data_IF_370602987370
#
_entry.id   IF_370602987370
#
_cell.length_a   1.000
_cell.length_b   1.000
_cell.length_c   1.000
_cell.angle_alpha   90.00
_cell.angle_beta   90.00
_cell.angle_gamma   90.00
#
_symmetry.space_group_name_H-M   'P 1'
#
loop_
_entity.id
_entity.type
_entity.pdbx_description
1 polymer ?
#
# COMPACT_ATOMS: atom_id res chain seq x y z
N UNK A 1 16.69 -8.37 25.76
CA UNK A 1 15.97 -9.53 24.54
C UNK A 1 15.62 -9.13 23.31
N UNK A 2 16.28 -8.01 22.52
CA UNK A 2 16.09 -8.47 21.14
C UNK A 2 15.30 -8.63 20.32
N UNK A 3 13.88 -8.02 20.64
CA UNK A 3 13.20 -8.05 20.24
C UNK A 3 13.25 -7.19 19.17
N UNK A 4 11.87 -7.13 17.97
CA UNK A 4 11.90 -6.43 17.01
C UNK A 4 12.25 -4.72 17.06
N UNK A 5 13.09 -4.06 16.85
CA UNK A 5 13.91 -2.81 17.21
C UNK A 5 12.61 -1.60 16.90
N UNK A 6 11.71 -1.88 15.95
CA UNK A 6 10.63 -1.30 15.53
C UNK A 6 9.53 -1.29 16.63
N UNK A 7 9.41 -1.42 17.74
CA UNK A 7 9.01 -1.89 18.84
C UNK A 7 9.59 -1.25 20.68
N UNK A 8 10.83 -0.76 20.28
CA UNK A 8 11.48 -0.22 20.45
C UNK A 8 10.60 1.34 21.39
N UNK A 9 10.61 1.65 22.53
CA UNK A 9 10.26 3.30 22.79
C UNK A 9 11.25 4.42 22.82
N UNK A 10 12.66 3.82 22.60
CA UNK A 10 13.97 4.44 22.53
C UNK A 10 13.94 4.42 20.70
N UNK A 11 13.28 3.82 19.79
CA UNK A 11 13.21 3.91 18.31
C UNK A 11 12.99 5.41 17.90
N UNK A 12 14.07 6.17 16.68
CA UNK A 12 13.69 7.18 16.26
C UNK A 12 14.03 6.76 14.38
N UNK A 13 12.64 7.78 14.41
CA UNK A 13 12.93 7.52 12.19
C UNK A 13 14.13 8.75 12.03
N UNK A 14 14.97 7.99 11.66
CA UNK A 14 16.38 9.30 11.18
C UNK A 14 15.92 10.07 10.08
N UNK A 15 16.56 10.89 10.25
CA UNK A 15 16.34 12.22 9.73
C UNK A 15 15.05 13.12 9.45
N UNK A 16 13.84 12.38 10.51
CA UNK A 16 12.31 12.88 10.87
C UNK A 16 12.36 12.99 12.12
N UNK A 17 12.88 12.17 13.37
CA UNK A 17 13.07 12.51 14.62
C UNK A 17 14.63 12.23 15.29
N UNK A 18 15.52 12.94 14.07
CA UNK A 18 17.15 12.92 14.46
C UNK A 18 17.25 14.19 13.52
N UNK A 19 18.53 15.20 14.01
CA UNK A 19 19.02 16.03 13.24
C UNK A 19 19.85 15.72 12.22
N UNK A 20 20.19 14.43 12.18
CA UNK A 20 21.14 14.16 11.20
C UNK A 20 20.48 13.36 9.92
N UNK A 21 19.77 14.20 9.32
CA UNK A 21 19.12 13.84 8.24
C UNK A 21 20.39 13.55 6.88
N UNK A 22 19.44 13.25 5.28
CA UNK A 22 20.69 12.85 4.21
C UNK A 22 20.44 13.63 3.48
N UNK A 23 19.65 15.24 3.87
CA UNK A 23 20.08 16.56 2.79
C UNK A 23 21.26 17.42 3.44
N UNK A 24 22.34 16.86 3.73
CA UNK A 24 23.73 17.56 3.28
C UNK A 24 24.43 16.97 2.92
N UNK A 25 26.01 17.12 2.62
CA UNK A 25 27.17 16.78 2.01
C UNK A 25 27.61 14.91 2.82
N UNK A 26 27.25 15.45 4.01
CA UNK A 26 27.36 14.19 5.25
C UNK A 26 26.33 14.06 5.95
N UNK A 27 26.21 12.47 6.52
CA UNK A 27 25.27 12.24 7.20
C UNK A 27 25.65 11.39 8.21
N UNK A 28 25.28 11.35 9.69
CA UNK A 28 25.63 9.91 10.52
C UNK A 28 24.70 9.12 10.64
N UNK A 29 24.93 7.76 10.63
CA UNK A 29 23.88 6.37 10.86
C UNK A 29 24.70 5.82 11.82
N UNK A 30 23.65 4.91 12.04
CA UNK A 30 23.93 3.61 12.78
C UNK A 30 24.33 2.77 11.67
N UNK A 31 25.56 1.35 12.11
CA UNK A 31 25.95 0.52 11.64
C UNK A 31 24.85 -0.33 10.67
N UNK A 32 23.87 -0.68 11.43
CA UNK A 32 22.58 -1.32 10.68
C UNK A 32 22.12 -0.79 9.88
N UNK A 33 21.64 0.68 9.78
CA UNK A 33 20.66 1.31 8.77
C UNK A 33 21.89 1.02 7.21
N UNK A 34 22.99 0.55 7.31
CA UNK A 34 23.94 0.31 5.94
C UNK A 34 23.86 -0.85 5.45
N UNK A 35 23.37 -0.60 3.71
CA UNK A 35 23.24 -1.75 3.11
C UNK A 35 24.30 -1.77 1.60
N UNK A 36 24.50 -2.97 1.06
CA UNK A 36 25.05 -2.64 0.06
C UNK A 36 24.37 -2.04 -1.22
N UNK A 37 24.93 -1.25 -1.83
CA UNK A 37 24.53 -0.52 -2.63
C UNK A 37 24.50 -1.15 -4.06
N UNK A 38 23.33 -1.32 -4.90
CA UNK A 38 23.29 -2.54 -5.85
C UNK A 38 23.99 -1.04 -6.85
N UNK A 39 25.05 -1.98 -7.67
CA UNK A 39 25.92 -1.45 -8.44
C UNK A 39 25.42 -1.14 -10.18
N UNK A 40 24.19 -1.80 -10.70
CA UNK A 40 23.64 -1.44 -11.22
C UNK A 40 22.77 -0.44 -12.08
N UNK A 41 22.61 0.44 -10.45
CA UNK A 41 21.40 1.48 -10.36
C UNK A 41 22.42 2.92 -10.11
N UNK A 42 21.82 3.67 -11.01
CA UNK A 42 22.74 5.09 -10.45
C UNK A 42 22.85 5.70 -8.66
N UNK A 43 22.82 6.67 -8.91
CA UNK A 43 22.75 7.24 -7.41
C UNK A 43 21.52 7.53 -6.92
N UNK A 44 20.97 8.38 -7.66
CA UNK A 44 19.72 8.77 -7.33
C UNK A 44 18.45 7.59 -7.41
N UNK A 45 18.49 6.67 -8.26
CA UNK A 45 17.85 5.35 -8.19
C UNK A 45 18.13 4.29 -7.01
N UNK A 46 19.24 4.24 -6.82
CA UNK A 46 19.79 3.55 -5.61
C UNK A 46 19.13 4.73 -3.84
N UNK A 47 19.24 5.52 -4.21
CA UNK A 47 18.76 6.61 -2.71
C UNK A 47 17.84 6.58 -2.83
N UNK A 48 16.71 6.41 -3.53
CA UNK A 48 15.04 6.61 -4.21
C UNK A 48 14.52 5.85 -3.48
N UNK A 49 14.95 4.63 -3.55
CA UNK A 49 13.27 3.28 -3.26
C UNK A 49 13.21 2.69 -1.80
N UNK A 50 14.46 2.77 -0.71
CA UNK A 50 14.43 2.22 0.55
C UNK A 50 13.64 2.25 1.32
N UNK A 51 13.20 3.50 1.98
CA UNK A 51 11.94 4.05 2.65
C UNK A 51 10.55 3.51 2.73
N UNK A 52 10.15 3.30 0.98
CA UNK A 52 9.35 2.92 0.47
C UNK A 52 8.78 2.01 -0.04
N UNK A 53 10.19 1.32 -0.32
CA UNK A 53 9.90 -0.58 -0.89
C UNK A 53 10.10 -1.02 0.53
N UNK A 54 10.54 -0.67 1.46
CA UNK A 54 11.02 -1.29 2.94
C UNK A 54 10.12 -1.67 3.14
N UNK A 55 9.01 -0.51 3.73
CA UNK A 55 7.51 -0.09 4.19
C UNK A 55 6.47 -0.83 3.69
N UNK A 56 6.77 -1.10 2.49
CA UNK A 56 5.64 -1.99 1.47
C UNK A 56 5.84 -3.56 1.80
N UNK A 57 7.47 -4.05 1.75
CA UNK A 57 7.46 -5.20 1.80
C UNK A 57 7.22 -5.58 3.21
N UNK A 58 7.30 -5.01 4.28
CA UNK A 58 7.11 -5.20 5.50
C UNK A 58 5.59 -5.57 5.98
N UNK A 59 4.62 -4.23 5.18
CA UNK A 59 3.36 -4.39 5.19
C UNK A 59 2.93 -5.94 4.64
N UNK A 60 3.81 -6.04 3.42
CA UNK A 60 3.23 -7.52 2.55
C UNK A 60 3.86 -8.98 3.15
N UNK A 61 5.06 -8.86 4.01
CA UNK A 61 5.11 -9.71 3.87
C UNK A 61 6.00 -9.98 5.29
N UNK A 62 5.78 -8.74 6.22
CA UNK A 62 5.91 -8.88 7.86
C UNK A 62 5.10 -9.36 9.50
N UNK A 63 3.93 -9.61 8.63
CA UNK A 63 2.99 -9.82 9.51
C UNK A 63 2.38 -11.36 9.68
N UNK A 64 2.98 -11.97 10.27
CA UNK A 64 2.23 -13.25 10.73
C UNK A 64 0.98 -13.53 11.40
N UNK A 65 0.39 -14.29 10.92
CA UNK A 65 0.11 -15.41 9.67
C UNK A 65 -0.46 -14.55 8.63
N UNK A 66 -0.95 -13.61 8.15
CA UNK A 66 -1.12 -12.81 7.10
C UNK A 66 -0.08 -11.98 5.91
N UNK A 67 0.83 -13.21 5.85
CA UNK A 67 1.83 -12.56 5.23
C UNK A 67 1.19 -13.00 3.49
N UNK A 68 1.74 -12.26 2.46
CA UNK A 68 1.24 -12.41 0.88
C UNK A 68 2.11 -14.18 0.23
N UNK A 69 0.79 -14.69 -0.36
CA UNK A 69 1.28 -15.86 -1.08
C UNK A 69 0.99 -15.72 -2.42
N UNK A 70 1.33 -16.81 -3.56
CA UNK A 70 0.92 -16.87 -4.59
C UNK A 70 -0.45 -17.24 -4.37
N UNK A 71 -1.13 -16.27 -5.97
CA UNK A 71 -3.20 -16.63 -5.92
C UNK A 71 -3.65 -15.30 -5.04
N UNK A 72 -2.92 -14.80 -4.10
CA UNK A 72 -3.97 -14.00 -3.06
C UNK A 72 -4.47 -12.47 -4.23
N UNK A 73 -5.56 -12.16 -3.57
CA UNK A 73 -5.94 -11.26 -4.39
C UNK A 73 -5.67 -10.20 -3.53
N UNK A 74 -4.70 -8.67 -3.72
CA UNK A 74 -4.77 -7.67 -2.86
C UNK A 74 -4.97 -5.98 -3.41
N UNK A 75 -5.95 -5.68 -2.69
CA UNK A 75 -6.36 -4.00 -2.76
C UNK A 75 -5.34 -3.27 -2.70
N UNK A 76 -5.06 -2.35 -3.61
CA UNK A 76 -3.49 -1.51 -3.47
C UNK A 76 -4.10 -0.23 -3.50
N UNK A 77 -4.45 1.17 -2.22
CA UNK A 77 -4.53 2.06 -2.06
C UNK A 77 -3.39 3.04 -2.90
N UNK A 78 -3.65 3.76 -3.58
CA UNK A 78 -2.82 4.89 -4.24
C UNK A 78 -1.75 4.09 -5.41
N UNK A 79 -2.06 3.23 -5.69
CA UNK A 79 -1.13 2.51 -6.70
C UNK A 79 -0.40 2.88 -7.42
N UNK A 80 -0.53 4.18 -7.93
CA UNK A 80 0.24 5.12 -9.03
C UNK A 80 1.10 5.82 -7.41
N UNK A 81 1.25 6.13 -6.42
CA UNK A 81 2.10 6.24 -5.48
C UNK A 81 3.25 5.82 -5.09
N UNK A 82 4.27 6.42 -4.37
CA UNK A 82 5.36 5.57 -3.94
C UNK A 82 5.47 4.33 -3.43
N UNK A 83 4.68 4.20 -2.31
CA UNK A 83 4.09 2.89 -2.38
C UNK A 83 3.40 1.95 -3.13
N UNK A 84 2.37 2.27 -3.08
CA UNK A 84 1.50 1.60 -4.40
C UNK A 84 2.25 0.87 -5.21
N UNK A 85 3.02 1.73 -5.74
CA UNK A 85 4.50 0.89 -7.04
C UNK A 85 4.34 0.39 -7.04
N UNK A 86 5.34 0.15 -5.88
CA UNK A 86 6.64 -0.77 -4.86
C UNK A 86 5.47 -1.85 -4.58
N UNK A 87 4.11 -1.94 -3.91
CA UNK A 87 3.38 -2.81 -3.68
C UNK A 87 2.87 -3.75 -4.92
N UNK A 88 2.10 -2.90 -6.02
CA UNK A 88 1.89 -3.43 -6.82
C UNK A 88 2.86 -4.69 -7.53
N UNK A 89 4.30 -4.23 -7.26
CA UNK A 89 5.60 -4.87 -8.55
C UNK A 89 5.79 -6.27 -7.68
N UNK A 90 5.56 -6.02 -6.19
CA UNK A 90 5.96 -7.01 -4.95
C UNK A 90 5.02 -8.10 -5.59
N UNK A 91 3.64 -7.58 -5.35
CA UNK A 91 2.57 -8.69 -5.60
C UNK A 91 2.53 -9.03 -6.45
N UNK A 92 2.91 -9.18 -7.58
CA UNK A 92 3.31 -9.40 -8.95
C UNK A 92 3.99 -10.39 -8.99
N UNK A 93 5.12 -10.09 -8.88
CA UNK A 93 6.53 -10.96 -8.42
C UNK A 93 6.78 -12.40 -7.53
N UNK A 94 5.13 -12.04 -6.22
CA UNK A 94 5.10 -13.28 -5.52
C UNK A 94 4.03 -13.98 -6.00
N UNK A 95 3.66 -13.32 -7.50
CA UNK A 95 2.59 -14.61 -8.24
C UNK A 95 1.52 -14.30 -7.62
N UNK A 96 1.02 -12.98 -6.80
CA UNK A 96 0.05 -12.64 -6.65
C UNK A 96 -1.06 -11.88 -7.74
N UNK A 97 -2.04 -11.44 -7.06
CA UNK A 97 -3.21 -10.45 -7.94
C UNK A 97 -3.21 -8.59 -7.41
N UNK A 98 -2.57 -8.10 -7.74
CA UNK A 98 -2.77 -6.53 -7.19
C UNK A 98 -3.89 -5.58 -7.72
N UNK A 99 -4.93 -5.31 -7.38
CA UNK A 99 -6.14 -4.10 -7.35
C UNK A 99 -5.87 -3.04 -7.37
N UNK A 100 -5.21 -2.45 -8.39
CA UNK A 100 -4.55 -0.69 -8.04
C UNK A 100 -5.69 -0.25 -7.91
N UNK A 101 -5.91 0.93 -7.03
CA UNK A 101 -6.89 2.10 -7.02
C UNK A 101 -6.02 3.33 -7.11
N UNK A 102 -6.57 4.09 -8.52
CA UNK A 102 -5.90 5.45 -8.79
C UNK A 102 -7.31 6.69 -8.52
N UNK A 103 -6.84 8.18 -9.18
CA UNK A 103 -7.62 8.93 -9.13
C UNK A 103 -7.62 9.37 -10.06
N UNK A 104 -7.19 9.43 -11.27
CA UNK A 104 -6.96 9.49 -12.56
C UNK A 104 -6.67 8.64 -13.97
N UNK A 105 -7.76 8.65 -14.82
CA UNK A 105 -7.62 7.41 -15.73
C UNK A 105 -5.95 7.47 -16.62
N UNK A 106 -5.06 8.89 -16.26
CA UNK A 106 -4.30 8.57 -17.16
C UNK A 106 -2.85 7.80 -16.39
N UNK A 107 -3.44 7.64 -14.53
CA UNK A 107 -2.29 6.35 -14.15
C UNK A 107 -2.47 5.02 -14.77
N UNK A 108 -3.35 4.38 -15.29
CA UNK A 108 -4.02 3.48 -15.21
C UNK A 108 -3.08 2.41 -16.19
N UNK A 109 -2.55 3.42 -16.93
CA UNK A 109 -1.58 2.49 -18.15
C UNK A 109 -0.02 1.91 -17.24
N UNK A 110 0.37 3.07 -16.34
CA UNK A 110 1.32 3.27 -15.77
C UNK A 110 0.96 2.12 -14.95
N UNK A 111 0.39 2.27 -13.85
CA UNK A 111 0.12 0.96 -12.93
C UNK A 111 -0.15 -0.64 -13.55
N UNK A 112 -0.89 -0.52 -14.55
CA UNK A 112 -1.28 -2.07 -15.36
C UNK A 112 0.82 -2.31 -15.87
N UNK A 113 1.19 -1.21 -16.25
CA UNK A 113 2.93 -1.76 -17.07
C UNK A 113 3.51 -2.18 -15.94
N UNK A 114 3.08 -2.41 -14.22
CA UNK A 114 4.06 -2.29 -13.39
C UNK A 114 3.93 -4.17 -12.76
N UNK A 115 2.53 -4.45 -13.22
CA UNK A 115 2.23 -5.53 -13.13
C UNK A 115 0.66 -5.96 -12.52
N UNK A 116 -0.31 -4.88 -12.27
CA UNK A 116 -1.26 -4.89 -11.81
C UNK A 116 -2.19 -6.08 -12.85
N UNK A 117 -3.53 -6.31 -11.97
CA UNK A 117 -4.45 -7.43 -12.69
C UNK A 117 -5.64 -6.86 -13.07
N UNK A 118 -6.09 -5.64 -12.32
CA UNK A 118 -6.79 -4.79 -12.77
C UNK A 118 -6.79 -3.37 -11.56
N UNK A 119 -7.33 -2.03 -12.56
CA UNK A 119 -7.71 -0.99 -12.47
C UNK A 119 -8.86 -0.44 -11.63
N UNK A 120 -8.80 0.15 -10.14
CA UNK A 120 -10.12 0.90 -10.18
C UNK A 120 -10.08 2.25 -9.63
N UNK A 121 -10.94 3.19 -10.61
CA UNK A 121 -10.93 5.23 -10.34
C UNK A 121 -11.89 5.19 -8.96
N UNK A 122 -11.18 5.55 -7.64
CA UNK A 122 -12.20 5.63 -6.74
C UNK A 122 -12.79 6.92 -6.99
N UNK A 123 -13.11 7.71 -8.37
CA UNK A 123 -13.45 8.99 -8.36
C UNK A 123 -14.95 8.56 -9.15
N UNK A 124 -15.16 6.97 -9.69
CA UNK A 124 -16.43 6.78 -9.87
C UNK A 124 -17.53 6.02 -8.52
N UNK A 125 -16.94 6.74 -7.17
CA UNK A 125 -18.05 6.12 -6.12
C UNK A 125 -17.76 7.65 -5.09
N UNK A 126 -18.64 7.12 -4.39
CA UNK A 126 -18.77 7.82 -3.02
C UNK A 126 -19.27 7.62 -1.94
N UNK A 127 -18.63 6.45 -1.79
CA UNK A 127 -18.74 5.67 -0.03
C UNK A 127 -17.44 6.06 0.69
N UNK A 128 -16.66 7.71 0.16
CA UNK A 128 -15.74 7.65 1.15
C UNK A 128 -16.16 8.73 2.29
N UNK A 129 -15.13 8.68 3.66
CA UNK A 129 -15.42 9.50 4.65
C UNK A 129 -15.28 8.50 5.86
N UNK A 130 -16.02 9.03 6.77
CA UNK A 130 -16.25 8.26 7.99
C UNK A 130 -17.63 7.72 8.29
N UNK A 131 -17.53 6.48 8.22
CA UNK A 131 -18.64 5.22 8.25
C UNK A 131 -19.71 6.06 8.92
N UNK A 132 -21.02 6.21 8.18
CA UNK A 132 -22.06 7.12 9.16
C UNK A 132 -22.66 6.18 9.84
N UNK A 133 -23.63 6.73 11.04
CA UNK A 133 -23.81 5.91 12.09
C UNK A 133 -25.03 4.66 11.92
N UNK A 134 -24.34 3.30 11.80
CA UNK A 134 -24.84 2.26 12.17
C UNK A 134 -26.83 2.62 12.16
N UNK A 135 -27.71 2.37 10.97
CA UNK A 135 -29.18 2.01 11.34
C UNK A 135 -29.13 3.51 10.45
N UNK A 136 -28.86 4.41 9.94
CA UNK A 136 -29.49 5.36 9.64
C UNK A 136 -29.72 5.46 8.01
N UNK A 137 -30.19 6.24 7.28
CA UNK A 137 -30.48 6.37 5.95
C UNK A 137 -28.98 6.74 5.21
N UNK A 138 -28.21 7.41 5.62
CA UNK A 138 -26.84 8.00 5.48
C UNK A 138 -26.31 6.55 5.47
N UNK A 139 -25.93 5.63 6.39
CA UNK A 139 -25.38 4.19 6.06
C UNK A 139 -25.90 3.41 5.08
N UNK A 140 -27.51 3.19 5.01
CA UNK A 140 -28.10 2.36 4.01
C UNK A 140 -27.27 3.04 2.50
N UNK A 141 -27.25 4.52 2.11
CA UNK A 141 -26.37 4.91 1.05
C UNK A 141 -25.15 4.45 1.00
N UNK A 142 -24.36 4.82 2.01
CA UNK A 142 -23.26 4.40 2.15
C UNK A 142 -22.64 3.10 1.86
N UNK A 143 -23.25 1.96 2.68
CA UNK A 143 -23.25 0.68 2.11
C UNK A 143 -23.38 0.59 0.49
N UNK A 144 -24.50 0.75 -0.28
CA UNK A 144 -24.91 0.70 -1.42
C UNK A 144 -23.87 0.55 -2.56
N UNK A 145 -23.18 2.11 -1.71
CA UNK A 145 -22.35 2.28 -2.81
C UNK A 145 -20.76 1.79 -2.22
N UNK A 146 -20.59 1.48 -1.24
CA UNK A 146 -19.42 0.19 -0.74
C UNK A 146 -19.54 -0.93 -1.24
N UNK A 147 -21.20 -1.59 -1.65
CA UNK A 147 -20.91 -2.61 -1.80
C UNK A 147 -20.92 -2.64 -3.78
N UNK A 148 -21.10 -1.57 -4.35
CA UNK A 148 -20.92 -1.00 -5.87
C UNK A 148 -19.12 -0.96 -6.43
N UNK A 149 -18.44 -0.46 -4.99
CA UNK A 149 -17.04 -0.49 -4.92
C UNK A 149 -15.85 -2.37 -4.95
N UNK A 150 -16.94 -2.95 -3.83
CA UNK A 150 -16.73 -4.59 -3.80
C UNK A 150 -16.78 -5.73 -5.13
N UNK A 151 -18.21 -4.97 -5.73
CA UNK A 151 -18.50 -5.40 -7.38
C UNK A 151 -17.23 -4.76 -8.27
N UNK A 152 -16.81 -4.02 -8.30
CA UNK A 152 -16.17 -3.49 -9.34
C UNK A 152 -14.96 -3.95 -8.60
N UNK A 153 -14.04 -4.72 -7.75
CA UNK A 153 -13.18 -5.52 -7.38
C UNK A 153 -13.80 -7.08 -7.99
N UNK A 154 -14.69 -7.60 -7.68
CA UNK A 154 -15.31 -8.99 -8.14
C UNK A 154 -15.16 -9.12 -9.63
N UNK A 155 -15.33 -7.67 -10.11
CA UNK A 155 -14.87 -7.56 -11.69
C UNK A 155 -13.73 -7.78 -12.37
N UNK A 156 -12.59 -7.83 -11.42
CA UNK A 156 -11.06 -8.22 -11.71
C UNK A 156 -11.12 -9.50 -11.14
N UNK A 157 -11.03 -9.98 -9.80
CA UNK A 157 -11.06 -11.00 -8.99
C UNK A 157 -12.01 -12.57 -9.22
N UNK A 158 -12.81 -12.17 -9.82
CA UNK A 158 -14.26 -13.48 -10.50
C UNK A 158 -15.25 -12.80 -9.28
N UNK A 159 -16.76 -12.96 -9.39
CA UNK A 159 -17.89 -12.81 -8.59
C UNK A 159 -17.39 -13.53 -7.11
N UNK A 160 -17.99 -13.44 -6.36
CA UNK A 160 -17.87 -13.53 -4.74
C UNK A 160 -16.33 -13.88 -3.98
N UNK A 161 -15.06 -13.38 -4.63
CA UNK A 161 -13.62 -13.74 -4.45
C UNK A 161 -13.38 -12.26 -4.13
N UNK A 162 -13.26 -12.45 -2.72
CA UNK A 162 -13.00 -10.77 -2.41
C UNK A 162 -11.16 -10.93 -2.12
N UNK A 163 -10.81 -9.39 -1.64
CA UNK A 163 -9.57 -9.95 -1.19
C UNK A 163 -8.74 -10.25 0.01
N UNK A 164 -7.78 -10.76 -0.31
CA UNK A 164 -6.73 -11.44 0.86
C UNK A 164 -6.47 -10.18 1.69
N UNK A 165 -5.90 -9.35 1.42
CA UNK A 165 -5.63 -8.23 1.91
C UNK A 165 -5.85 -6.66 1.55
N UNK A 166 -6.22 -5.81 2.25
CA UNK A 166 -5.78 -4.63 1.89
C UNK A 166 -4.52 -4.23 2.35
N UNK A 167 -4.00 -3.15 1.33
CA UNK A 167 -2.67 -2.16 1.10
C UNK A 167 -3.24 -0.99 1.31
N UNK A 168 -3.40 -0.40 2.63
CA UNK A 168 -3.66 0.46 3.18
C UNK A 168 -3.01 1.81 3.71
N UNK A 169 -3.01 3.30 2.89
CA UNK A 169 -1.87 4.26 3.73
C UNK A 169 -3.25 5.44 4.17
N UNK A 170 -4.26 6.03 3.25
CA UNK A 170 -4.74 7.34 3.00
C UNK A 170 -5.45 7.55 4.38
N UNK A 171 -6.21 6.10 4.99
CA UNK A 171 -6.23 6.19 6.51
C UNK A 171 -7.92 6.33 6.22
N UNK A 172 -8.32 7.64 7.47
CA UNK A 172 -10.24 8.11 7.58
C UNK A 172 -10.82 7.90 6.64
N UNK A 173 -10.97 8.17 5.21
CA UNK A 173 -11.38 8.41 4.34
C UNK A 173 -11.63 7.52 3.82
N UNK A 174 -10.93 6.42 3.47
CA UNK A 174 -10.81 4.92 3.07
C UNK A 174 -11.05 3.79 3.71
N UNK A 175 -10.50 3.73 5.09
CA UNK A 175 -10.59 3.17 6.08
C UNK A 175 -12.37 1.99 6.42
N UNK A 176 -13.20 2.74 6.86
CA UNK A 176 -14.59 1.87 6.38
C UNK A 176 -14.87 0.89 4.97
N UNK A 177 -14.41 1.57 3.97
CA UNK A 177 -14.35 0.70 2.81
C UNK A 177 -13.72 -0.43 2.90
N UNK A 178 -12.33 0.12 3.15
CA UNK A 178 -11.03 -1.38 3.24
C UNK A 178 -11.61 -2.14 4.16
N UNK A 179 -12.24 -2.05 5.52
CA UNK A 179 -12.53 -3.27 5.96
C UNK A 179 -13.35 -3.69 6.12
N UNK A 180 -14.37 -3.06 4.77
CA UNK A 180 -15.69 -4.01 4.10
C UNK A 180 -15.38 -5.08 3.06
N UNK A 181 -14.62 -4.95 2.40
CA UNK A 181 -14.22 -5.42 0.90
C UNK A 181 -13.44 -6.58 1.60
#
# INVERSE_FOLDING_TARGET
NGGDPMFSPSQRIWGYETPDGSFAQFTRVQAQQLMHRPKHLTWEEAACYTLTLATAYRMLFGHRPHILKPGDNVLVWGASGGLGSYAIQLINAAGANAIGVISEEDKRDFVMGLGAKGVINRKDFSCWGQMPKVGTPEYAAWFKEARRFGAAIWAITGKGNNVDMVFEHPGEATFPVSVFV
#
